data_IF_924425980112
#
_entry.id   IF_924425980112
#
_cell.length_a   1.000
_cell.length_b   1.000
_cell.length_c   1.000
_cell.angle_alpha   90.00
_cell.angle_beta   90.00
_cell.angle_gamma   90.00
#
_symmetry.space_group_name_H-M   'P 1'
#
loop_
_entity.id
_entity.type
_entity.pdbx_description
1 polymer ?
#
# COMPACT_ATOMS: atom_id res chain seq x y z
N UNK A 1 -14.53 2.38 7.60
CA UNK A 1 -12.63 2.84 8.26
C UNK A 1 -12.15 3.30 7.01
N UNK A 2 -11.16 4.07 7.65
CA UNK A 2 -9.89 4.95 6.63
C UNK A 2 -8.89 4.22 6.29
N UNK A 3 -8.48 4.20 4.96
CA UNK A 3 -7.84 3.16 4.31
C UNK A 3 -6.61 3.82 3.51
N UNK A 4 -5.38 3.40 3.97
CA UNK A 4 -4.33 3.70 3.28
C UNK A 4 -3.59 2.80 1.95
N UNK A 5 -3.92 2.88 0.85
CA UNK A 5 -3.48 1.85 -0.08
C UNK A 5 -1.97 2.25 -0.72
N UNK A 6 -1.10 1.23 -0.41
CA UNK A 6 0.36 1.82 -1.16
C UNK A 6 0.63 1.08 -1.76
N UNK A 7 1.30 0.97 -2.81
CA UNK A 7 2.00 -0.11 -4.05
C UNK A 7 2.86 0.92 -5.05
N UNK A 8 3.62 -0.24 -5.39
CA UNK A 8 4.18 0.76 -6.81
C UNK A 8 3.19 1.08 -7.75
N UNK A 9 3.88 2.37 -8.11
CA UNK A 9 3.61 3.21 -9.05
C UNK A 9 3.34 2.88 -10.42
N UNK A 10 3.52 1.22 -10.94
CA UNK A 10 3.62 0.69 -11.89
C UNK A 10 2.24 -0.13 -11.79
N UNK A 11 1.84 0.09 -10.10
CA UNK A 11 0.14 -0.47 -10.08
C UNK A 11 -0.98 0.43 -9.95
N UNK A 12 -0.70 1.76 -10.29
CA UNK A 12 -1.50 3.06 -10.47
C UNK A 12 -2.98 2.80 -10.39
N UNK A 13 -3.14 2.04 -11.54
CA UNK A 13 -4.64 2.22 -12.45
C UNK A 13 -5.10 0.84 -11.14
N UNK A 14 -4.26 0.41 -10.70
CA UNK A 14 -5.20 -1.08 -9.94
C UNK A 14 -5.45 -0.86 -8.45
N UNK A 15 -4.77 0.28 -8.07
CA UNK A 15 -4.79 0.95 -6.90
C UNK A 15 -5.67 2.04 -7.10
N UNK A 16 -5.99 2.50 -8.14
CA UNK A 16 -7.86 3.18 -8.46
C UNK A 16 -9.00 2.22 -8.56
N UNK A 17 -8.73 0.94 -9.22
CA UNK A 17 -9.79 0.05 -9.20
C UNK A 17 -10.33 -0.29 -7.89
N UNK A 18 -9.11 -0.82 -7.20
CA UNK A 18 -9.21 -1.14 -5.13
C UNK A 18 -10.01 -0.19 -4.80
N UNK A 19 -9.30 1.23 -4.53
CA UNK A 19 -9.81 2.36 -4.39
C UNK A 19 -11.75 2.41 -4.95
N UNK A 20 -11.83 2.28 -5.83
CA UNK A 20 -13.08 2.34 -6.35
C UNK A 20 -14.13 1.69 -5.34
N UNK A 21 -13.94 0.11 -5.73
CA UNK A 21 -14.21 -0.81 -4.89
C UNK A 21 -14.09 -0.96 -3.37
N UNK A 22 -13.70 -0.11 -2.52
CA UNK A 22 -13.80 -0.27 -1.43
C UNK A 22 -14.40 1.26 -0.80
N UNK A 23 -14.49 1.94 -2.13
CA UNK A 23 -15.24 3.43 -1.75
C UNK A 23 -16.39 3.13 -1.98
N UNK A 24 -17.13 2.05 -2.33
CA UNK A 24 -18.35 1.48 -2.66
C UNK A 24 -18.94 0.78 -1.65
N UNK A 25 -18.03 0.57 -0.75
CA UNK A 25 -18.12 -0.57 0.41
C UNK A 25 -18.24 0.37 1.40
N UNK A 26 -18.35 2.13 1.39
CA UNK A 26 -18.25 2.85 2.58
C UNK A 26 -17.06 3.40 3.25
N UNK A 27 -15.73 2.57 2.43
CA UNK A 27 -14.41 3.24 3.37
C UNK A 27 -14.20 4.57 2.34
N UNK A 28 -13.42 4.97 3.18
CA UNK A 28 -12.29 6.40 2.70
C UNK A 28 -11.48 5.95 2.55
N UNK A 29 -10.67 6.21 1.54
CA UNK A 29 -9.86 5.45 1.00
C UNK A 29 -8.69 6.69 0.26
N UNK A 30 -7.44 6.75 0.99
CA UNK A 30 -5.97 7.55 0.75
C UNK A 30 -5.29 6.91 -0.47
N UNK A 31 -4.75 7.18 -1.52
CA UNK A 31 -3.77 6.50 -2.33
C UNK A 31 -2.66 7.36 -2.89
N UNK A 32 -1.36 7.19 -3.27
CA UNK A 32 -0.34 7.78 -3.91
C UNK A 32 -0.53 8.66 -4.88
N UNK A 33 -0.09 9.83 -4.89
CA UNK A 33 -0.10 11.18 -5.96
C UNK A 33 0.61 11.06 -7.16
N UNK A 34 0.01 10.82 -8.70
CA UNK A 34 0.87 11.12 -9.40
C UNK A 34 1.41 12.69 -9.33
N UNK A 35 2.52 12.66 -9.12
CA UNK A 35 3.01 14.09 -9.49
C UNK A 35 3.79 14.39 -11.03
N UNK A 36 4.00 15.10 -11.48
CA UNK A 36 4.30 15.42 -12.92
C UNK A 36 5.54 15.82 -12.87
N UNK A 37 6.83 14.90 -13.34
CA UNK A 37 8.12 14.92 -13.26
C UNK A 37 8.89 14.30 -11.83
N UNK A 38 9.70 13.60 -12.22
CA UNK A 38 10.36 13.38 -10.63
C UNK A 38 11.37 14.02 -10.17
N UNK A 39 10.96 15.12 -9.29
CA UNK A 39 12.17 15.94 -8.26
C UNK A 39 11.74 15.71 -7.01
N UNK A 40 13.37 16.23 -6.43
CA UNK A 40 13.28 15.50 -5.07
C UNK A 40 12.14 16.14 -4.08
N UNK A 41 11.39 17.76 -4.59
CA UNK A 41 10.73 18.43 -3.91
C UNK A 41 9.20 17.21 -4.33
N UNK A 42 8.87 16.61 -5.27
CA UNK A 42 7.82 16.23 -5.16
C UNK A 42 7.99 14.82 -4.72
N UNK A 43 8.77 14.46 -4.42
CA UNK A 43 9.14 12.97 -3.50
C UNK A 43 8.91 13.45 -1.71
N UNK A 44 9.53 15.03 -1.60
CA UNK A 44 9.46 15.64 -0.28
C UNK A 44 7.60 15.05 -0.05
N UNK A 45 6.86 15.91 -0.88
CA UNK A 45 5.50 16.30 -0.78
C UNK A 45 4.84 15.13 -1.00
N UNK A 46 5.32 13.81 -1.75
CA UNK A 46 4.58 12.17 -1.57
C UNK A 46 4.86 11.47 -0.27
N UNK A 47 5.67 12.11 0.33
CA UNK A 47 6.47 11.53 1.69
C UNK A 47 5.44 12.29 3.24
N UNK A 48 5.76 13.55 2.46
CA UNK A 48 4.71 14.03 4.07
C UNK A 48 3.25 14.06 3.32
N UNK A 49 2.59 14.37 2.54
CA UNK A 49 1.35 13.22 2.61
C UNK A 49 1.01 12.18 2.82
N UNK A 50 1.67 11.36 2.42
CA UNK A 50 1.82 10.35 2.91
C UNK A 50 1.73 9.67 4.51
N UNK A 51 2.42 10.24 4.63
CA UNK A 51 2.62 10.44 6.65
C UNK A 51 1.54 10.98 7.38
N UNK A 52 0.74 11.81 6.35
CA UNK A 52 -0.53 12.51 7.05
C UNK A 52 -1.59 12.05 6.96
N UNK A 53 -1.93 11.14 5.73
CA UNK A 53 -2.86 9.93 5.18
C UNK A 53 -2.97 9.36 6.21
N UNK A 54 -1.70 8.34 6.83
CA UNK A 54 -1.22 7.53 7.56
C UNK A 54 -1.47 7.39 8.65
N UNK A 55 -1.36 8.25 9.11
CA UNK A 55 -2.17 9.09 10.86
C UNK A 55 -3.76 8.74 10.63
N UNK A 56 -4.20 9.32 9.61
CA UNK A 56 -5.62 8.89 10.05
C UNK A 56 -6.13 7.63 8.91
N UNK A 57 -5.64 7.19 8.75
CA UNK A 57 -6.13 5.79 8.40
C UNK A 57 -5.92 4.89 9.63
N UNK A 58 -7.06 4.02 9.65
CA UNK A 58 -6.95 2.60 10.31
C UNK A 58 -6.23 1.86 10.16
N UNK A 59 -6.48 1.36 8.70
CA UNK A 59 -5.45 0.07 7.78
C UNK A 59 -4.80 0.85 7.18
N UNK A 60 -4.06 0.13 6.41
CA UNK A 60 -2.72 0.24 5.58
C UNK A 60 -3.02 -1.16 4.77
N UNK A 61 -3.56 -1.17 3.02
CA UNK A 61 -3.45 -2.00 2.47
C UNK A 61 -2.13 -1.64 1.22
N UNK A 62 -1.58 -2.79 1.20
CA UNK A 62 -0.67 -3.10 -0.06
C UNK A 62 -0.79 -3.60 -1.25
N UNK A 63 -0.45 -2.85 -2.43
CA UNK A 63 -1.23 -3.50 -3.69
C UNK A 63 -0.17 -4.09 -4.08
N UNK A 64 0.48 -5.11 -3.92
CA UNK A 64 1.57 -6.05 -4.30
C UNK A 64 1.40 -6.90 -5.13
N UNK A 65 1.72 -6.94 -6.62
CA UNK A 65 1.29 -7.35 -7.66
C UNK A 65 2.69 -8.40 -8.75
N UNK A 66 1.86 -9.25 -9.29
CA UNK A 66 3.65 -9.53 -9.91
C UNK A 66 3.53 -8.91 -11.16
N UNK A 67 4.67 -8.76 -11.48
CA UNK A 67 4.79 -7.38 -12.96
C UNK A 67 6.60 -8.15 -13.20
N UNK A 68 6.79 -8.31 -14.71
CA UNK A 68 7.91 -8.67 -15.23
C UNK A 68 8.69 -9.44 -14.82
N UNK A 69 7.92 -10.87 -14.65
CA UNK A 69 8.67 -11.98 -13.89
C UNK A 69 8.75 -12.11 -12.52
N UNK A 70 8.48 -10.88 -11.44
CA UNK A 70 8.89 -10.65 -10.15
C UNK A 70 7.43 -11.05 -9.76
N UNK A 71 7.13 -11.99 -8.90
CA UNK A 71 6.04 -12.10 -7.91
C UNK A 71 5.83 -11.61 -7.05
N UNK A 72 4.14 -10.72 -6.46
CA UNK A 72 3.82 -10.13 -5.96
C UNK A 72 5.02 -9.08 -5.46
N UNK A 73 5.32 -8.14 -6.08
CA UNK A 73 6.29 -7.07 -6.24
C UNK A 73 6.23 -6.15 -5.26
N UNK A 74 7.07 -6.08 -4.23
CA UNK A 74 7.46 -4.56 -3.72
C UNK A 74 8.83 -3.96 -4.34
N UNK A 75 8.37 -2.58 -4.25
CA UNK A 75 9.46 -1.51 -4.84
C UNK A 75 10.29 -0.62 -3.29
N UNK A 76 11.31 -0.68 -3.23
CA UNK A 76 12.18 0.04 -2.00
C UNK A 76 11.03 1.10 -1.47
N UNK A 77 10.54 2.15 -2.06
CA UNK A 77 9.45 3.02 -1.91
C UNK A 77 8.78 2.18 -0.88
N UNK A 78 8.09 1.12 -1.64
CA UNK A 78 6.88 1.17 -0.84
C UNK A 78 7.45 -0.01 0.58
N UNK A 79 8.42 -0.73 0.50
CA UNK A 79 9.03 -1.16 1.61
C UNK A 79 9.43 -0.17 3.11
N UNK A 80 9.80 0.90 2.52
CA UNK A 80 9.92 2.03 3.27
C UNK A 80 8.37 2.50 4.23
N UNK A 81 7.27 2.79 3.24
CA UNK A 81 6.16 2.64 3.32
C UNK A 81 5.63 2.12 4.41
N UNK A 82 6.00 0.53 3.90
CA UNK A 82 5.24 -0.51 5.12
C UNK A 82 5.88 -0.52 6.53
N UNK A 83 7.43 -0.09 6.27
CA UNK A 83 7.90 -0.24 7.97
C UNK A 83 7.65 1.46 8.43
N UNK A 84 7.26 2.44 7.91
CA UNK A 84 6.59 3.52 8.57
C UNK A 84 5.18 3.13 9.07
N UNK A 85 4.16 2.13 8.25
CA UNK A 85 3.29 1.63 8.79
C UNK A 85 3.03 0.59 10.18
N UNK A 86 4.16 0.02 10.03
CA UNK A 86 4.35 -1.23 10.90
C UNK A 86 4.72 0.32 12.52
N UNK A 87 5.89 0.93 12.54
CA UNK A 87 6.08 1.54 13.49
C UNK A 87 5.22 2.94 14.06
N UNK A 88 3.86 2.68 13.38
CA UNK A 88 2.43 3.54 13.62
C UNK A 88 1.70 2.41 14.15
N UNK A 89 1.92 0.85 13.84
CA UNK A 89 1.67 -0.26 14.28
C UNK A 89 -0.12 0.15 13.89
N UNK A 90 0.09 -0.12 12.82
CA UNK A 90 -1.12 0.12 11.72
C UNK A 90 -1.01 -1.18 11.62
N UNK A 91 -2.71 -1.54 10.98
CA UNK A 91 -2.89 -2.94 10.69
C UNK A 91 -2.99 -3.17 9.37
N UNK A 92 -2.17 -3.71 8.62
CA UNK A 92 -1.38 -4.06 7.20
C UNK A 92 -2.08 -5.26 6.33
N UNK A 93 -2.77 -5.26 5.46
CA UNK A 93 -3.35 -6.26 4.86
C UNK A 93 -2.03 -6.00 2.94
N UNK A 94 -1.88 -7.42 2.96
CA UNK A 94 -1.39 -7.83 1.90
C UNK A 94 -2.31 -8.21 0.22
N UNK A 95 -1.80 -7.57 -0.96
CA UNK A 95 -2.94 -7.88 -2.06
C UNK A 95 -2.74 -9.45 -2.23
N UNK A 96 -1.41 -9.57 -2.38
CA UNK A 96 -1.08 -11.29 -2.51
C UNK A 96 0.29 -11.00 -1.19
N UNK A 97 0.09 -12.62 -1.15
CA UNK A 97 1.65 -13.08 -0.08
C UNK A 97 2.85 -12.68 -0.90
N UNK A 98 3.95 -11.86 -0.01
CA UNK A 98 5.14 -11.25 -0.49
C UNK A 98 5.82 -12.67 -0.49
N UNK A 99 6.74 -12.57 -0.99
CA UNK A 99 7.52 -13.49 -1.88
C UNK A 99 9.39 -12.89 -2.03
N UNK A 100 10.41 -14.19 -1.81
CA UNK A 100 11.74 -13.60 -2.31
C UNK A 100 12.53 -13.45 -1.21
N UNK A 101 14.09 -12.60 -1.27
CA UNK A 101 14.97 -12.98 -0.43
C UNK A 101 14.48 -11.87 1.00
N UNK A 102 13.51 -11.58 0.91
CA UNK A 102 12.85 -10.68 2.45
C UNK A 102 11.28 -11.14 2.52
N UNK A 103 11.12 -12.30 2.42
CA UNK A 103 9.79 -12.24 2.83
C UNK A 103 9.35 -13.27 4.12
N UNK A 104 10.59 -13.10 4.65
CA UNK A 104 10.52 -13.31 6.14
C UNK A 104 10.86 -12.02 7.17
N UNK A 105 11.24 -10.99 6.73
CA UNK A 105 10.44 -9.77 6.82
C UNK A 105 9.17 -9.09 7.20
N UNK A 106 8.50 -9.51 5.84
CA UNK A 106 7.63 -9.10 5.84
C UNK A 106 6.41 -10.21 6.77
N UNK A 107 7.03 -11.18 6.66
CA UNK A 107 6.12 -12.09 7.93
C UNK A 107 5.96 -11.62 9.23
N UNK A 108 7.52 -11.37 10.10
CA UNK A 108 7.24 -10.79 11.09
C UNK A 108 6.20 -9.95 11.58
N UNK A 109 5.95 -9.01 10.55
CA UNK A 109 5.23 -8.07 10.74
C UNK A 109 3.98 -8.23 10.39
N UNK A 110 3.35 -9.57 11.34
CA UNK A 110 1.86 -10.27 10.90
C UNK A 110 0.86 -9.17 10.55
N UNK A 111 0.76 -9.19 8.81
CA UNK A 111 -0.31 -9.21 8.19
C UNK A 111 -0.81 -9.74 7.46
N UNK A 112 -2.06 -9.44 6.91
CA UNK A 112 -2.86 -10.17 6.68
C UNK A 112 -2.77 -10.31 4.98
N UNK A 113 -2.83 -11.69 4.39
CA UNK A 113 -3.07 -11.42 2.75
C UNK A 113 -4.32 -12.28 2.50
N UNK A 114 -5.04 -10.53 1.30
CA UNK A 114 -5.99 -10.79 1.23
C UNK A 114 -6.69 -11.57 -0.21
N UNK A 115 -5.64 -11.88 -0.92
CA UNK A 115 -5.27 -12.41 -2.27
C UNK A 115 -6.77 -11.41 -3.48
N UNK A 116 -6.96 -10.42 -3.32
CA UNK A 116 -8.05 -9.54 -4.22
C UNK A 116 -9.16 -9.61 -3.70
N UNK A 117 -9.86 -10.09 -2.27
CA UNK A 117 -10.85 -10.45 -1.97
C UNK A 117 -11.15 -9.22 -0.89
N UNK A 118 -11.35 -8.03 -1.24
CA UNK A 118 -11.29 -6.88 -0.75
C UNK A 118 -12.46 -6.78 0.32
N UNK A 119 -13.32 -7.50 0.74
CA UNK A 119 -14.31 -7.78 1.71
C UNK A 119 -13.31 -8.15 2.74
N UNK A 120 -12.26 -8.68 2.67
CA UNK A 120 -11.51 -9.21 3.75
C UNK A 120 -11.24 -8.10 5.03
N UNK A 121 -11.05 -6.89 4.37
CA UNK A 121 -10.96 -5.66 5.30
C UNK A 121 -12.16 -5.20 5.70
N UNK A 122 -13.41 -5.39 5.74
CA UNK A 122 -14.08 -4.99 6.78
C UNK A 122 -14.15 -5.99 8.13
#
# INVERSE_FOLDING_TARGET
MNIRIIGSMRFYDDMMGVRKELEREGHTVYTPIKFHGDSQENRKKAIDRFRDELELSDVVLVVNKDTNGVRSYIGIDVAIEIGMAVARRKRIFMYQEPVGPVADYYQAINYETIYGELRRIT
#
